data_IF_094007058994
#
_entry.id   IF_094007058994
#
_cell.length_a   1.000
_cell.length_b   1.000
_cell.length_c   1.000
_cell.angle_alpha   90.00
_cell.angle_beta   90.00
_cell.angle_gamma   90.00
#
_symmetry.space_group_name_H-M   'P 1'
#
loop_
_entity.id
_entity.type
_entity.pdbx_description
1 polymer ?
#
# COMPACT_ATOMS: atom_id res chain seq x y z
N UNK A 1 27.25 1.85 -2.45
CA UNK A 1 26.71 1.16 -1.67
C UNK A 1 27.25 1.76 0.01
N UNK A 2 26.10 2.36 0.30
CA UNK A 2 26.06 2.82 1.32
C UNK A 2 24.82 2.29 2.08
N UNK A 3 24.82 0.91 2.97
CA UNK A 3 23.56 0.68 3.68
C UNK A 3 23.85 1.33 5.08
N UNK A 4 23.45 2.55 5.24
CA UNK A 4 24.23 3.12 6.14
C UNK A 4 23.00 2.67 7.30
N UNK A 5 22.81 1.68 8.13
CA UNK A 5 21.89 1.38 9.25
C UNK A 5 21.50 3.01 9.71
N UNK A 6 20.05 2.67 10.01
CA UNK A 6 19.43 4.08 10.46
C UNK A 6 19.62 4.44 11.95
N UNK A 7 20.25 5.84 11.71
CA UNK A 7 20.69 6.73 12.61
C UNK A 7 19.66 6.58 13.82
N UNK A 8 20.72 6.91 15.47
CA UNK A 8 19.40 7.22 16.45
C UNK A 8 18.12 7.62 16.47
N UNK A 9 18.07 8.52 16.00
CA UNK A 9 16.91 9.10 15.38
C UNK A 9 15.91 8.46 14.71
N UNK A 10 16.29 7.87 13.84
CA UNK A 10 15.47 6.95 13.05
C UNK A 10 14.78 5.87 13.42
N UNK A 11 15.69 4.98 14.18
CA UNK A 11 15.16 4.10 15.18
C UNK A 11 14.09 4.44 16.01
N UNK A 12 14.62 5.47 16.76
CA UNK A 12 13.70 5.88 17.70
C UNK A 12 12.13 6.47 16.87
N UNK A 13 12.32 7.43 15.96
CA UNK A 13 11.05 7.06 14.99
C UNK A 13 10.38 6.32 14.91
N UNK A 14 10.91 5.18 14.07
CA UNK A 14 10.32 3.90 13.64
C UNK A 14 9.85 3.25 14.69
N UNK A 15 10.48 3.01 16.30
CA UNK A 15 9.94 2.07 16.97
C UNK A 15 8.66 2.90 17.60
N UNK A 16 8.57 4.13 17.46
CA UNK A 16 7.34 5.30 18.35
C UNK A 16 6.35 4.70 17.41
N UNK A 17 6.63 5.05 15.91
CA UNK A 17 5.32 4.80 15.27
C UNK A 17 4.95 3.35 15.20
N UNK A 18 5.72 1.99 15.26
CA UNK A 18 5.47 0.60 15.72
C UNK A 18 4.28 0.75 17.39
N UNK A 19 5.20 0.90 17.57
CA UNK A 19 4.25 1.10 19.27
C UNK A 19 2.89 2.40 19.24
N UNK A 20 3.09 3.02 18.54
CA UNK A 20 1.05 3.42 18.00
C UNK A 20 0.39 2.69 17.17
N UNK A 21 1.18 2.21 16.15
CA UNK A 21 -0.11 1.08 15.70
C UNK A 21 -0.25 -0.24 16.07
N UNK A 22 0.73 -0.72 17.31
CA UNK A 22 0.44 -2.31 18.37
C UNK A 22 -0.85 -1.72 19.49
N UNK A 23 -0.37 -0.44 19.57
CA UNK A 23 -1.66 0.06 20.56
C UNK A 23 -3.01 0.46 19.96
N UNK A 24 -3.07 0.59 18.59
CA UNK A 24 -4.44 0.69 18.23
C UNK A 24 -4.79 -0.31 17.90
N UNK A 25 -4.16 -1.51 16.77
CA UNK A 25 -4.07 -3.01 16.70
C UNK A 25 -4.87 -3.73 17.86
N UNK A 26 -4.76 -3.35 19.15
CA UNK A 26 -4.74 -4.44 20.76
C UNK A 26 -5.77 -3.84 20.87
N UNK A 27 -5.94 -2.42 21.31
CA UNK A 27 -7.51 -1.67 21.37
C UNK A 27 -8.40 -2.50 20.59
N UNK A 28 -8.05 -2.34 19.12
CA UNK A 28 -9.16 -2.91 18.52
C UNK A 28 -9.63 -4.22 18.27
N UNK A 29 -8.61 -5.25 18.45
CA UNK A 29 -8.61 -6.10 18.92
C UNK A 29 -9.51 -6.81 20.54
N UNK A 30 -8.71 -6.34 21.52
CA UNK A 30 -9.39 -6.56 22.59
C UNK A 30 -10.83 -5.82 23.02
N UNK A 31 -11.39 -4.61 22.69
CA UNK A 31 -12.14 -3.39 23.26
C UNK A 31 -12.98 -3.21 21.87
N UNK A 32 -12.34 -3.63 20.41
CA UNK A 32 -13.61 -3.25 19.35
C UNK A 32 -12.96 -1.57 19.19
N UNK A 33 -13.50 -1.59 17.23
CA UNK A 33 -12.88 -0.41 16.72
C UNK A 33 -13.97 1.00 17.05
N UNK A 34 -14.49 0.59 18.49
CA UNK A 34 -15.06 1.87 19.00
C UNK A 34 -14.21 2.79 20.14
N UNK A 35 -13.70 1.79 20.54
CA UNK A 35 -13.14 1.58 21.95
C UNK A 35 -11.44 2.57 21.22
N UNK A 36 -11.21 2.38 19.98
CA UNK A 36 -10.00 3.23 19.39
C UNK A 36 -10.27 4.31 19.40
N UNK A 37 -9.41 4.93 21.04
CA UNK A 37 -9.06 6.61 20.38
C UNK A 37 -7.99 7.44 20.83
N UNK A 38 -7.51 8.28 20.09
CA UNK A 38 -6.33 9.28 19.92
C UNK A 38 -5.88 8.93 21.41
N UNK A 39 -6.75 9.41 22.94
CA UNK A 39 -6.20 9.22 23.74
C UNK A 39 -5.93 7.58 24.71
N UNK A 40 -6.44 7.31 24.43
CA UNK A 40 -6.23 5.41 24.74
C UNK A 40 -4.70 5.32 23.75
N UNK A 41 -4.97 5.20 23.21
CA UNK A 41 -3.92 5.41 21.84
C UNK A 41 -2.62 5.87 22.23
N UNK A 42 -2.68 6.77 22.59
CA UNK A 42 -1.18 7.59 23.27
C UNK A 42 -1.01 7.09 24.67
N UNK A 43 -2.34 6.89 25.81
CA UNK A 43 -1.90 6.45 26.74
C UNK A 43 -1.09 4.59 26.62
N UNK A 44 -1.99 4.40 25.74
CA UNK A 44 -0.87 2.66 25.67
C UNK A 44 0.25 2.90 25.18
N UNK A 45 0.61 4.14 24.11
CA UNK A 45 2.17 4.13 23.33
C UNK A 45 2.59 4.57 23.81
N UNK A 46 2.44 5.32 25.59
CA UNK A 46 3.30 6.38 26.60
C UNK A 46 3.74 7.60 25.27
N UNK A 47 3.13 8.31 24.72
CA UNK A 47 2.83 9.25 23.78
C UNK A 47 2.15 10.41 24.18
N UNK A 48 2.27 11.62 24.17
CA UNK A 48 1.15 12.63 23.71
C UNK A 48 0.26 12.81 22.55
N UNK A 49 -0.90 13.32 22.64
CA UNK A 49 -1.94 13.06 21.52
C UNK A 49 -1.39 13.96 20.55
N UNK A 50 -0.60 14.77 20.81
CA UNK A 50 0.27 16.13 19.61
C UNK A 50 1.03 14.95 19.29
N UNK A 51 2.59 13.96 19.47
CA UNK A 51 2.98 13.15 19.37
C UNK A 51 2.31 12.23 18.43
N UNK A 52 1.27 11.88 18.67
CA UNK A 52 0.17 11.05 17.79
C UNK A 52 0.21 11.29 16.41
N UNK A 53 -0.41 12.71 16.38
CA UNK A 53 -0.45 13.34 15.09
C UNK A 53 0.56 13.72 14.42
N UNK A 54 1.46 13.58 15.25
CA UNK A 54 3.23 13.78 14.40
C UNK A 54 3.51 12.82 13.49
N UNK A 55 2.97 11.35 13.82
CA UNK A 55 2.56 9.96 13.17
C UNK A 55 1.82 9.97 12.38
N UNK A 56 0.59 9.82 12.66
CA UNK A 56 -0.76 9.60 12.10
C UNK A 56 -1.65 10.65 11.75
N UNK A 57 -2.45 11.14 10.81
CA UNK A 57 -3.82 11.92 10.74
C UNK A 57 -4.77 11.57 10.95
N UNK A 58 -5.08 10.22 11.57
CA UNK A 58 -5.83 9.44 12.18
C UNK A 58 -6.06 8.22 13.04
N UNK A 59 -6.55 7.53 13.86
CA UNK A 59 -6.73 6.24 14.50
C UNK A 59 -7.07 5.35 13.18
N UNK A 60 -7.65 5.42 12.33
CA UNK A 60 -7.48 4.90 11.30
C UNK A 60 -6.43 4.52 10.32
N UNK A 61 -6.05 5.57 10.03
CA UNK A 61 -4.31 5.11 9.94
C UNK A 61 -3.19 4.21 10.71
N UNK A 62 -3.45 4.46 11.83
CA UNK A 62 -2.68 4.20 12.37
C UNK A 62 -3.11 2.16 12.54
N UNK A 63 -4.11 2.14 12.21
CA UNK A 63 -4.81 0.29 12.00
C UNK A 63 -4.48 0.43 10.83
N UNK A 64 -4.67 0.78 9.79
CA UNK A 64 -4.99 0.72 8.56
C UNK A 64 -3.15 0.59 7.91
N UNK A 65 -2.22 1.08 8.60
CA UNK A 65 -1.03 1.71 8.05
C UNK A 65 -0.56 2.59 7.49
N UNK A 66 0.36 2.78 6.49
CA UNK A 66 0.78 3.83 5.45
C UNK A 66 0.07 3.37 4.53
N UNK A 67 -0.73 4.87 4.13
CA UNK A 67 -1.02 4.79 2.19
C UNK A 67 0.06 4.39 1.21
N UNK A 68 -0.04 3.64 0.36
CA UNK A 68 0.54 3.75 -0.77
C UNK A 68 0.82 4.64 -1.22
N UNK A 69 2.49 4.84 -1.25
CA UNK A 69 2.85 6.51 -2.19
C UNK A 69 3.60 5.60 -3.55
N UNK A 70 4.04 6.82 -4.59
CA UNK A 70 4.70 5.64 -5.16
C UNK A 70 6.65 5.51 -4.74
N UNK A 71 7.09 4.56 -5.75
CA UNK A 71 8.46 4.32 -5.29
C UNK A 71 9.21 5.16 -5.13
N UNK A 72 10.58 5.17 -4.79
CA UNK A 72 11.34 5.88 -5.11
C UNK A 72 12.23 6.68 -6.41
N UNK A 73 12.39 7.74 -6.91
CA UNK A 73 13.17 8.38 -8.11
C UNK A 73 13.34 7.58 -8.96
N UNK A 74 14.17 6.86 -8.03
CA UNK A 74 15.26 5.80 -9.32
C UNK A 74 13.89 4.53 -9.84
N UNK A 75 13.23 4.54 -8.93
CA UNK A 75 12.34 2.75 -9.32
C UNK A 75 11.20 3.51 -10.64
N UNK A 76 10.77 4.63 -10.10
CA UNK A 76 9.87 5.57 -10.88
C UNK A 76 10.32 6.27 -12.34
N UNK A 77 12.07 6.32 -12.24
CA UNK A 77 12.57 6.71 -13.47
C UNK A 77 13.09 5.62 -14.62
N UNK A 78 12.99 4.10 -13.46
CA UNK A 78 13.55 2.95 -14.46
C UNK A 78 11.93 2.26 -14.89
N UNK A 79 10.89 2.58 -14.47
CA UNK A 79 9.33 2.42 -14.90
C UNK A 79 8.74 3.42 -15.82
N UNK A 80 9.13 4.55 -15.72
CA UNK A 80 9.06 5.45 -16.81
C UNK A 80 9.85 5.25 -18.10
N UNK A 81 11.00 5.10 -18.24
CA UNK A 81 11.89 4.31 -19.30
C UNK A 81 11.41 3.36 -20.18
N UNK A 82 10.53 2.67 -19.58
CA UNK A 82 10.25 0.99 -20.05
C UNK A 82 10.83 0.31 -19.75
N UNK A 83 11.05 -0.14 -18.21
CA UNK A 83 11.71 -1.16 -17.85
C UNK A 83 10.89 -1.69 -16.57
N UNK A 84 11.00 -3.04 -15.60
CA UNK A 84 12.64 -3.38 -15.96
C UNK A 84 12.28 -4.78 -17.35
N UNK A 85 11.24 -5.22 -17.47
CA UNK A 85 10.84 -5.80 -18.39
C UNK A 85 10.41 -5.56 -19.87
N UNK A 86 9.78 -4.42 -19.95
CA UNK A 86 9.23 -3.60 -21.52
C UNK A 86 7.72 -4.16 -21.64
N UNK A 87 6.92 -4.89 -20.58
CA UNK A 87 5.92 -4.67 -20.68
C UNK A 87 4.86 -3.91 -19.32
N UNK A 88 4.19 -3.54 -20.25
CA UNK A 88 3.43 -1.99 -18.99
C UNK A 88 2.54 -2.81 -17.91
N UNK A 89 1.55 -3.77 -17.65
CA UNK A 89 1.34 -4.71 -17.04
C UNK A 89 2.37 -5.22 -15.71
N UNK A 90 3.54 -6.17 -16.37
CA UNK A 90 4.31 -6.56 -15.00
C UNK A 90 5.29 -5.19 -14.66
N UNK A 91 5.59 -4.43 -15.43
CA UNK A 91 6.75 -3.49 -14.70
C UNK A 91 5.47 -2.40 -13.69
N UNK A 92 4.30 -2.30 -14.16
CA UNK A 92 3.83 -1.63 -12.96
C UNK A 92 3.03 -2.86 -11.76
N UNK A 93 3.13 -3.78 -11.94
CA UNK A 93 2.81 -4.53 -10.73
C UNK A 93 4.29 -4.67 -10.28
N UNK A 94 5.47 -4.35 -10.66
CA UNK A 94 6.25 -4.37 -9.72
C UNK A 94 6.77 -2.59 -9.26
N UNK A 95 6.29 -1.89 -9.84
CA UNK A 95 6.02 -0.53 -9.15
C UNK A 95 5.27 -1.00 -7.59
N UNK A 96 4.18 -1.44 -8.26
CA UNK A 96 2.91 -1.33 -6.67
C UNK A 96 3.87 -2.08 -6.00
N UNK A 97 4.26 -3.58 -6.35
CA UNK A 97 4.85 -4.12 -4.99
C UNK A 97 6.42 -3.37 -4.44
N UNK A 98 7.08 -2.62 -5.08
CA UNK A 98 7.90 -1.20 -4.31
C UNK A 98 7.10 -0.45 -3.44
N UNK A 99 5.85 0.13 -4.32
CA UNK A 99 5.13 0.66 -2.98
C UNK A 99 4.56 0.57 -1.92
N UNK A 100 4.38 -0.94 -1.59
CA UNK A 100 3.75 -1.84 -0.53
C UNK A 100 4.61 -2.29 0.45
N UNK A 101 5.76 -3.04 0.18
CA UNK A 101 6.86 -3.11 0.39
C UNK A 101 6.53 -2.42 1.95
N UNK A 102 6.98 -0.59 1.91
CA UNK A 102 7.26 0.04 3.16
C UNK A 102 6.01 0.06 4.06
N UNK A 103 4.45 0.20 3.26
CA UNK A 103 3.86 -0.14 3.88
C UNK A 103 3.45 -1.55 5.07
N UNK A 104 3.89 -2.52 4.78
CA UNK A 104 3.49 -4.06 5.75
C UNK A 104 4.79 -4.69 6.26
N UNK A 105 6.15 -3.95 5.98
CA UNK A 105 7.35 -3.92 6.61
C UNK A 105 7.75 -4.05 8.50
N UNK A 106 6.62 -3.80 8.72
CA UNK A 106 6.53 -4.03 10.52
C UNK A 106 5.71 -5.69 10.51
N UNK A 107 7.44 -6.68 10.39
CA UNK A 107 7.01 -8.27 11.07
C UNK A 107 6.69 -7.95 12.59
N UNK A 108 5.96 -8.73 13.15
CA UNK A 108 4.80 -8.78 13.78
C UNK A 108 3.56 -8.26 14.25
N UNK A 109 3.28 -7.64 13.16
CA UNK A 109 1.37 -7.00 13.09
C UNK A 109 0.76 -7.50 12.34
N UNK A 110 1.25 -8.31 11.53
CA UNK A 110 0.43 -8.53 10.21
C UNK A 110 -0.82 -9.32 10.31
N UNK A 111 -1.02 -10.37 11.44
CA UNK A 111 -1.61 -11.31 11.93
C UNK A 111 -2.59 -10.48 12.79
N UNK A 112 -2.31 -9.36 13.93
CA UNK A 112 -3.27 -8.64 14.44
C UNK A 112 -4.25 -7.63 13.46
N UNK A 113 -3.47 -7.15 12.31
CA UNK A 113 -3.81 -6.45 11.36
C UNK A 113 -5.05 -7.20 10.56
N UNK A 114 -4.81 -8.18 9.89
CA UNK A 114 -5.77 -9.10 9.36
C UNK A 114 -6.66 -9.31 10.14
N UNK A 115 -6.79 -9.74 11.46
CA UNK A 115 -7.79 -10.24 12.49
C UNK A 115 -8.86 -8.74 13.18
N UNK A 116 -8.29 -7.61 12.43
CA UNK A 116 -9.26 -6.27 12.99
C UNK A 116 -9.81 -6.11 11.51
N UNK A 117 -8.94 -6.09 10.60
CA UNK A 117 -9.63 -5.85 9.28
C UNK A 117 -10.96 -6.54 9.07
N UNK A 118 -10.53 -8.00 8.86
CA UNK A 118 -11.31 -8.84 8.84
C UNK A 118 -12.82 -9.09 9.74
N UNK A 119 -12.56 -8.06 10.94
CA UNK A 119 -14.08 -7.73 11.89
C UNK A 119 -14.27 -6.49 11.86
N UNK A 120 -13.61 -5.44 11.01
CA UNK A 120 -14.69 -4.38 10.68
C UNK A 120 -14.26 -3.92 9.26
N UNK A 121 -15.42 -4.22 8.92
CA UNK A 121 -15.24 -4.09 6.80
C UNK A 121 -15.17 -2.48 6.43
N UNK A 122 -15.39 -1.54 7.39
CA UNK A 122 -16.02 -0.04 7.36
C UNK A 122 -14.07 0.23 7.05
N UNK A 123 -13.15 -0.42 7.66
CA UNK A 123 -11.97 -0.39 7.46
C UNK A 123 -11.29 -0.08 5.48
N UNK A 124 -12.13 -1.68 4.55
CA UNK A 124 -11.95 -1.47 3.82
C UNK A 124 -12.32 -0.16 2.78
N UNK A 125 -13.74 0.33 3.04
CA UNK A 125 -14.14 1.48 2.70
C UNK A 125 -13.38 2.84 2.82
N UNK A 126 -12.38 3.00 3.82
CA UNK A 126 -11.68 3.89 4.33
C UNK A 126 -10.48 3.84 3.37
N UNK A 127 -9.73 2.62 3.28
CA UNK A 127 -8.51 2.25 2.45
C UNK A 127 -8.71 2.52 1.17
N UNK A 128 -9.97 2.20 0.53
CA UNK A 128 -10.55 2.56 -0.50
C UNK A 128 -10.78 3.78 -1.43
N UNK A 129 -11.28 4.40 -0.36
CA UNK A 129 -11.01 6.03 -0.48
C UNK A 129 -9.40 6.82 -0.10
N UNK A 130 -8.44 6.34 0.01
CA UNK A 130 -7.08 6.58 0.16
C UNK A 130 -6.72 6.16 -1.24
N UNK A 131 -6.75 5.31 -2.04
CA UNK A 131 -6.39 4.84 -3.18
C UNK A 131 -6.78 5.63 -4.61
N UNK A 132 -7.70 6.79 -4.34
CA UNK A 132 -8.18 7.29 -5.38
C UNK A 132 -6.92 8.35 -5.70
N UNK A 133 -6.41 9.11 -4.63
CA UNK A 133 -5.34 9.65 -5.00
C UNK A 133 -4.38 8.79 -5.38
N UNK A 134 -4.13 8.06 -5.03
CA UNK A 134 -2.54 7.39 -5.54
C UNK A 134 -2.95 6.69 -6.86
N UNK A 135 -4.40 6.25 -7.28
CA UNK A 135 -4.51 6.05 -8.61
C UNK A 135 -4.52 6.98 -9.52
N UNK A 136 -4.64 8.28 -9.43
CA UNK A 136 -4.18 9.42 -10.46
C UNK A 136 -2.82 9.46 -10.19
N UNK A 137 -1.18 9.25 -9.20
CA UNK A 137 -0.27 9.37 -9.50
C UNK A 137 0.09 7.77 -10.44
N UNK A 138 -0.13 7.35 -10.55
CA UNK A 138 -0.14 6.02 -11.52
C UNK A 138 -0.75 6.25 -12.50
N UNK A 139 -1.76 6.97 -12.98
CA UNK A 139 -2.12 7.60 -13.92
C UNK A 139 -0.76 8.33 -14.58
N UNK A 140 -0.40 9.25 -14.16
CA UNK A 140 0.37 10.54 -14.21
C UNK A 140 1.65 9.70 -14.73
N UNK A 141 2.30 8.92 -14.00
CA UNK A 141 3.49 7.71 -14.37
C UNK A 141 3.43 6.98 -15.64
N UNK A 142 2.36 5.92 -15.60
CA UNK A 142 2.02 5.22 -16.80
C UNK A 142 1.70 6.13 -18.16
N UNK A 143 0.95 7.49 -18.07
CA UNK A 143 0.96 8.78 -19.36
C UNK A 143 2.25 8.73 -19.62
N UNK A 144 2.91 9.03 -18.78
CA UNK A 144 4.76 9.73 -18.87
C UNK A 144 5.34 8.41 -19.76
N UNK A 145 5.55 7.12 -19.23
CA UNK A 145 5.77 5.84 -20.04
C UNK A 145 5.68 5.71 -21.19
N UNK A 146 4.28 6.05 -21.69
CA UNK A 146 3.99 5.68 -22.61
C UNK A 146 3.84 6.98 -24.00
N UNK A 147 4.52 7.96 -23.52
CA UNK A 147 5.08 9.61 -24.67
C UNK A 147 5.91 8.60 -25.46
N UNK A 148 6.89 7.49 -25.21
CA UNK A 148 7.88 7.28 -26.23
C UNK A 148 7.53 6.54 -27.13
N UNK A 149 5.78 5.61 -26.99
CA UNK A 149 5.63 4.48 -27.35
C UNK A 149 4.32 5.15 -28.11
N UNK A 150 3.27 6.17 -27.58
CA UNK A 150 2.24 6.08 -28.10
C UNK A 150 2.11 7.54 -28.68
N UNK A 151 2.47 7.92 -30.24
CA UNK A 151 2.46 9.66 -30.47
C UNK A 151 0.65 10.20 -29.98
N UNK A 152 -0.27 9.63 -30.49
CA UNK A 152 -1.42 10.23 -30.18
C UNK A 152 -1.85 10.30 -28.89
N UNK A 153 -2.65 11.27 -28.13
CA UNK A 153 -2.81 11.81 -26.72
C UNK A 153 -3.75 11.30 -26.43
N UNK A 154 -4.82 11.14 -27.15
CA UNK A 154 -5.71 10.34 -27.14
C UNK A 154 -6.16 9.18 -26.50
N UNK A 155 -5.65 8.31 -27.70
CA UNK A 155 -4.90 6.97 -27.82
C UNK A 155 -4.09 6.87 -25.92
N UNK A 156 -2.89 7.44 -25.93
CA UNK A 156 -2.48 7.74 -24.42
C UNK A 156 -3.11 7.50 -23.41
N UNK A 157 -3.52 8.73 -23.37
CA UNK A 157 -4.99 9.06 -22.33
C UNK A 157 -5.82 7.39 -21.72
N UNK A 158 -6.16 7.28 -22.65
CA UNK A 158 -7.17 5.86 -22.83
C UNK A 158 -6.15 4.59 -22.33
N UNK A 159 -5.40 4.76 -22.48
CA UNK A 159 -4.36 3.23 -22.41
C UNK A 159 -3.71 3.25 -20.86
N UNK A 160 -2.89 4.96 -20.31
CA UNK A 160 -2.68 4.77 -19.04
C UNK A 160 -4.10 4.83 -18.17
N UNK A 161 -5.48 5.39 -18.29
CA UNK A 161 -5.81 5.25 -17.66
C UNK A 161 -6.94 3.83 -17.60
N UNK A 162 -6.84 3.30 -18.40
CA UNK A 162 -7.30 2.07 -18.80
C UNK A 162 -6.05 0.74 -17.25
N UNK A 163 -4.64 0.75 -18.19
CA UNK A 163 -3.93 0.63 -17.28
C UNK A 163 -3.76 0.53 -15.59
N UNK A 164 -4.12 1.83 -15.41
CA UNK A 164 -4.21 2.11 -14.11
C UNK A 164 -5.38 1.97 -13.34
N UNK A 165 -6.43 1.22 -13.93
CA UNK A 165 -7.54 1.36 -13.15
C UNK A 165 -7.08 -0.35 -13.42
N UNK A 166 -6.65 -1.00 -14.26
CA UNK A 166 -6.76 -2.52 -13.83
C UNK A 166 -6.03 -2.63 -12.78
N UNK A 167 -4.54 -1.90 -12.84
CA UNK A 167 -3.49 -2.24 -11.69
C UNK A 167 -3.99 -1.78 -10.51
N UNK A 168 -4.81 -0.84 -10.25
CA UNK A 168 -5.36 -0.58 -8.73
C UNK A 168 -6.56 -1.75 -8.71
N UNK A 169 -7.32 -2.23 -9.84
CA UNK A 169 -7.93 -3.64 -9.37
C UNK A 169 -7.72 -4.61 -8.44
N UNK A 170 -6.36 -4.73 -9.04
CA UNK A 170 -5.43 -5.81 -8.71
C UNK A 170 -4.44 -5.78 -7.36
N UNK A 171 -4.41 -4.60 -7.46
CA UNK A 171 -4.23 -3.95 -6.18
C UNK A 171 -4.84 -4.56 -4.73
N UNK A 172 -6.68 -3.82 -5.15
CA UNK A 172 -7.70 -3.99 -4.27
C UNK A 172 -7.88 -5.73 -4.51
N UNK A 173 -7.71 -6.17 -4.94
CA UNK A 173 -8.02 -7.67 -5.03
C UNK A 173 -6.88 -8.30 -3.86
N UNK A 174 -5.73 -8.37 -4.26
CA UNK A 174 -4.89 -8.60 -3.28
C UNK A 174 -5.09 -8.03 -1.71
N UNK A 175 -5.18 -6.85 -1.79
CA UNK A 175 -5.99 -6.52 -0.17
C UNK A 175 -6.68 -6.76 0.02
N UNK A 176 -7.62 -7.53 -0.58
CA UNK A 176 -8.99 -8.21 0.05
C UNK A 176 -8.62 -9.75 0.30
N UNK A 177 -7.67 -10.53 -0.27
CA UNK A 177 -7.66 -11.50 -0.23
C UNK A 177 -6.50 -11.52 0.98
N UNK A 178 -5.47 -10.86 1.31
CA UNK A 178 -4.45 -10.69 2.52
C UNK A 178 -5.43 -10.56 3.82
N UNK A 179 -7.06 -9.80 3.20
CA UNK A 179 -7.34 -8.88 4.52
C UNK A 179 -8.11 -10.27 5.12
N UNK A 180 -8.33 -11.27 4.02
CA UNK A 180 -9.49 -12.39 4.42
C UNK A 180 -8.73 -13.45 5.12
N UNK A 181 -7.81 -13.73 4.62
CA UNK A 181 -6.48 -14.76 5.40
C UNK A 181 -5.91 -14.77 6.69
N UNK A 182 -5.76 -15.19 6.81
CA UNK A 182 -5.29 -15.00 8.44
C UNK A 182 -3.87 -15.71 8.18
N UNK A 183 -2.75 -15.49 9.44
CA UNK A 183 -0.99 -15.94 9.61
C UNK A 183 -0.71 -14.68 8.84
N UNK A 184 1.03 -15.56 8.64
CA UNK A 184 1.79 -14.78 8.06
C UNK A 184 2.20 -14.50 6.89
N UNK A 185 0.80 -14.07 6.25
CA UNK A 185 0.97 -13.79 4.63
C UNK A 185 1.28 -12.44 4.45
N UNK A 186 2.12 -12.03 3.54
CA UNK A 186 2.54 -10.72 3.28
C UNK A 186 1.61 -10.31 2.09
N UNK A 187 1.45 -8.67 2.41
CA UNK A 187 0.22 -8.08 0.71
C UNK A 187 0.88 -8.24 -0.17
N UNK A 188 2.74 -8.20 -0.10
CA UNK A 188 3.28 -8.19 -1.24
C UNK A 188 2.75 -9.57 -2.29
N UNK A 189 3.29 -10.57 -1.15
CA UNK A 189 2.76 -12.19 -1.93
C UNK A 189 1.60 -12.24 -2.66
N UNK A 190 0.54 -11.80 -1.71
CA UNK A 190 -0.77 -11.29 -2.73
C UNK A 190 -0.88 -10.58 -3.65
N UNK A 191 -0.04 -9.45 -3.89
CA UNK A 191 -0.20 -8.53 -4.78
C UNK A 191 0.33 -9.24 -5.89
N UNK A 192 1.63 -9.70 -5.74
CA UNK A 192 2.86 -10.77 -6.91
C UNK A 192 1.69 -12.00 -7.22
N UNK A 193 0.85 -12.74 -6.59
CA UNK A 193 -0.20 -13.68 -6.96
C UNK A 193 -0.93 -12.99 -8.11
N UNK A 194 -1.68 -11.64 -7.30
CA UNK A 194 -3.08 -11.06 -8.36
C UNK A 194 -2.34 -10.54 -9.72
N UNK A 195 -1.15 -9.99 -9.57
CA UNK A 195 -0.53 -9.91 -10.78
C UNK A 195 -0.37 -10.97 -11.58
N UNK A 196 -0.04 -12.01 -11.21
CA UNK A 196 0.26 -13.23 -12.05
C UNK A 196 -0.83 -13.65 -12.64
N UNK A 197 -1.69 -13.83 -11.74
CA UNK A 197 -3.60 -14.15 -12.27
C UNK A 197 -4.33 -13.15 -13.04
N UNK A 198 -3.66 -11.56 -12.84
CA UNK A 198 -4.23 -11.31 -14.20
C UNK A 198 -3.27 -11.60 -15.49
N UNK A 199 -2.16 -11.52 -15.51
CA UNK A 199 -1.45 -11.71 -16.60
C UNK A 199 -1.53 -13.29 -17.42
N UNK A 200 -2.16 -14.45 -16.62
CA UNK A 200 -3.12 -15.35 -16.73
C UNK A 200 -4.17 -15.27 -17.25
N UNK A 201 -4.80 -14.62 -16.95
CA UNK A 201 -6.36 -14.30 -17.35
C UNK A 201 -6.22 -13.58 -18.84
N UNK A 202 -5.39 -12.87 -19.11
CA UNK A 202 -5.09 -11.74 -20.17
C UNK A 202 -4.49 -12.40 -21.45
N UNK A 203 -3.78 -13.27 -20.78
CA UNK A 203 -2.95 -14.15 -22.22
C UNK A 203 -4.14 -15.45 -22.71
N UNK A 204 -4.99 -15.86 -21.61
CA UNK A 204 -5.59 -16.60 -22.12
C UNK A 204 -7.35 -16.86 -23.08
N UNK A 205 -7.27 -15.34 -23.01
CA UNK A 205 -8.75 -14.76 -23.56
C UNK A 205 -9.31 -13.30 -24.41
N UNK A 206 -8.18 -12.85 -24.61
CA UNK A 206 -7.91 -11.58 -25.71
C UNK A 206 -7.70 -12.48 -27.11
N UNK A 207 -8.70 -12.60 -28.08
CA UNK A 207 -9.18 -12.97 -29.33
C UNK A 207 -10.00 -12.06 -29.87
#
# INVERSE_FOLDING_TARGET
>A
MSDAAPGLRERKRLATRLAIQQAALRIAAEDGLAAVTVDEISRRADVSPRTFFNYFPSKEQAILGDDPTLPDDDALAGFIAGGPSGDLLQDLGDLLVHSTQALIDERGLIAERQEVLRANPELFSRRMASMKEFQHEIEVAVTRRLEATVPDPDARRRQARLASIVALGTLRHAWWEWSEQGGDVHLVDELERSFADLGALVSRSLV
#
